data_IF_844080997718
#
_entry.id   IF_844080997718
#
_cell.length_a   1.000
_cell.length_b   1.000
_cell.length_c   1.000
_cell.angle_alpha   90.00
_cell.angle_beta   90.00
_cell.angle_gamma   90.00
#
_symmetry.space_group_name_H-M   'P 1'
#
loop_
_entity.id
_entity.type
_entity.pdbx_description
1 polymer ?
#
# COMPACT_ATOMS: atom_id res chain seq x y z
N UNK A 1 -15.32 58.09 25.50
CA UNK A 1 -15.98 57.38 24.29
C UNK A 1 -15.44 55.68 24.46
N UNK A 2 -16.46 55.10 24.79
CA UNK A 2 -15.75 53.86 24.81
C UNK A 2 -16.04 53.08 23.55
N UNK A 3 -15.05 52.05 22.87
CA UNK A 3 -14.80 51.42 21.76
C UNK A 3 -15.90 50.17 21.99
N UNK A 4 -17.27 49.69 21.51
CA UNK A 4 -17.55 48.33 21.14
C UNK A 4 -16.41 47.21 20.89
N UNK A 5 -16.05 46.52 21.32
CA UNK A 5 -14.88 45.66 20.92
C UNK A 5 -14.97 44.34 21.31
N UNK A 6 -16.05 43.87 21.81
CA UNK A 6 -15.94 42.74 22.32
C UNK A 6 -17.29 41.09 21.54
N UNK A 7 -18.18 42.17 21.03
CA UNK A 7 -19.40 41.11 19.78
C UNK A 7 -18.74 40.33 18.57
N UNK A 8 -17.79 40.68 18.32
CA UNK A 8 -17.29 39.92 17.14
C UNK A 8 -16.50 38.82 17.24
N UNK A 9 -15.64 38.26 18.24
CA UNK A 9 -15.29 37.05 18.29
C UNK A 9 -15.93 36.20 18.16
N UNK A 10 -16.62 35.53 18.76
CA UNK A 10 -17.33 34.34 19.03
C UNK A 10 -18.12 33.73 17.59
N UNK A 11 -18.39 34.89 16.30
CA UNK A 11 -19.13 34.37 15.23
C UNK A 11 -18.00 34.22 14.50
N UNK A 12 -16.72 35.09 14.58
CA UNK A 12 -15.31 34.65 13.67
C UNK A 12 -14.74 33.38 13.92
N UNK A 13 -14.94 32.65 15.36
CA UNK A 13 -14.48 31.50 15.64
C UNK A 13 -15.74 30.41 15.28
N UNK A 14 -16.68 30.70 15.48
CA UNK A 14 -17.56 29.70 14.27
C UNK A 14 -17.76 29.56 13.12
N UNK A 15 -17.17 30.50 12.50
CA UNK A 15 -17.17 30.24 11.04
C UNK A 15 -15.86 29.93 10.69
N UNK A 16 -14.88 30.02 11.71
CA UNK A 16 -13.59 29.81 11.25
C UNK A 16 -13.31 27.64 11.60
N UNK A 17 -14.19 27.38 13.02
CA UNK A 17 -14.96 26.00 13.50
C UNK A 17 -15.60 25.71 12.32
N UNK A 18 -16.67 25.85 11.84
CA UNK A 18 -17.16 25.74 10.51
C UNK A 18 -16.50 25.10 9.34
N UNK A 19 -15.75 26.16 9.02
CA UNK A 19 -15.16 25.62 7.97
C UNK A 19 -13.93 24.97 8.34
N UNK A 20 -13.62 24.64 9.30
CA UNK A 20 -12.16 23.40 9.41
C UNK A 20 -13.00 22.15 9.56
N UNK A 21 -14.15 22.40 10.75
CA UNK A 21 -15.10 20.80 10.19
C UNK A 21 -15.44 20.73 8.35
N UNK A 22 -15.94 21.59 7.86
CA UNK A 22 -16.56 21.28 6.51
C UNK A 22 -14.77 21.30 5.47
N UNK A 23 -13.82 21.54 5.68
CA UNK A 23 -12.64 21.07 5.07
C UNK A 23 -11.75 19.79 5.87
N UNK A 24 -12.29 19.13 6.79
CA UNK A 24 -12.07 17.86 7.52
C UNK A 24 -12.54 16.92 6.63
N UNK A 25 -13.86 16.78 6.52
CA UNK A 25 -15.04 16.22 6.12
C UNK A 25 -14.72 15.76 4.45
N UNK A 26 -14.51 17.26 3.49
CA UNK A 26 -14.06 17.37 2.50
C UNK A 26 -13.06 15.71 2.41
N UNK A 27 -12.18 16.63 3.03
CA UNK A 27 -10.37 15.75 3.26
C UNK A 27 -10.91 14.15 3.34
N UNK A 28 -11.83 14.01 4.48
CA UNK A 28 -12.06 12.28 4.67
C UNK A 28 -13.13 11.90 3.36
N UNK A 29 -13.26 12.14 2.73
CA UNK A 29 -14.19 11.72 1.29
C UNK A 29 -13.44 11.73 0.44
N UNK A 30 -12.46 12.35 -0.20
CA UNK A 30 -11.62 12.90 -1.18
C UNK A 30 -10.92 11.48 -0.64
N UNK A 31 -10.00 11.90 0.05
CA UNK A 31 -8.97 10.23 0.75
C UNK A 31 -9.71 8.71 0.69
N UNK A 32 -11.32 8.85 0.79
CA UNK A 32 -11.93 7.96 0.58
C UNK A 32 -12.11 7.54 -0.96
N UNK A 33 -12.23 8.09 -1.77
CA UNK A 33 -12.32 8.05 -3.23
C UNK A 33 -10.97 7.60 -3.71
N UNK A 34 -10.04 8.23 -3.19
CA UNK A 34 -8.85 8.18 -4.22
C UNK A 34 -8.29 6.83 -3.42
N UNK A 35 -8.33 6.28 -2.05
CA UNK A 35 -8.00 4.56 -1.39
C UNK A 35 -8.93 3.46 -2.37
N UNK A 36 -10.20 3.73 -2.59
CA UNK A 36 -11.14 3.15 -3.83
C UNK A 36 -10.49 3.27 -5.18
N UNK A 37 -9.93 4.28 -5.41
CA UNK A 37 -9.29 4.46 -6.75
C UNK A 37 -8.32 3.73 -7.21
N UNK A 38 -7.19 3.84 -5.50
CA UNK A 38 -6.14 2.89 -5.76
C UNK A 38 -6.21 1.33 -5.88
N UNK A 39 -7.00 1.01 -4.62
CA UNK A 39 -7.71 -0.38 -4.70
C UNK A 39 -7.77 -0.87 -6.04
N UNK A 40 -8.59 -0.26 -6.61
CA UNK A 40 -9.56 -0.76 -7.95
C UNK A 40 -8.35 -0.98 -8.93
N UNK A 41 -7.16 0.35 -8.91
CA UNK A 41 -6.15 0.31 -10.00
C UNK A 41 -5.07 -0.72 -9.56
N UNK A 42 -4.76 -1.03 -8.33
CA UNK A 42 -3.98 -2.18 -7.94
C UNK A 42 -4.66 -4.04 -8.66
N UNK A 43 -6.35 -3.52 -8.58
CA UNK A 43 -6.70 -4.47 -9.27
C UNK A 43 -6.47 -4.58 -10.39
N UNK A 44 -6.68 -3.72 -11.32
CA UNK A 44 -6.17 -3.85 -12.94
C UNK A 44 -4.89 -4.58 -13.29
N UNK A 45 -4.23 -3.68 -12.52
CA UNK A 45 -2.75 -4.52 -12.65
C UNK A 45 -2.31 -5.53 -12.46
N UNK A 46 -2.93 -5.80 -11.53
CA UNK A 46 -2.72 -8.11 -11.25
C UNK A 46 -3.57 -8.31 -12.78
N UNK A 47 -4.87 -7.87 -12.80
CA UNK A 47 -5.25 -8.34 -14.38
C UNK A 47 -4.24 -8.65 -15.52
N UNK A 48 -4.16 -7.59 -15.74
CA UNK A 48 -2.80 -7.42 -16.56
C UNK A 48 -2.18 -7.99 -16.37
N UNK A 49 -1.31 -8.44 -15.19
CA UNK A 49 -0.80 -9.81 -15.07
C UNK A 49 -0.92 -10.82 -15.40
N UNK A 50 -2.22 -11.33 -15.25
CA UNK A 50 -2.51 -12.22 -15.40
C UNK A 50 -3.31 -12.79 -16.40
N UNK A 51 -3.55 -11.78 -17.67
CA UNK A 51 -3.61 -12.14 -18.89
C UNK A 51 -2.07 -11.98 -19.87
N UNK A 52 -0.97 -11.95 -18.84
CA UNK A 52 -0.07 -12.14 -19.89
C UNK A 52 1.14 -13.70 -19.32
N UNK A 53 -0.14 -15.16 -19.42
CA UNK A 53 0.50 -16.28 -18.56
C UNK A 53 1.55 -16.84 -18.58
N UNK A 54 2.36 -16.23 -20.19
CA UNK A 54 3.79 -16.93 -20.77
C UNK A 54 4.87 -15.74 -20.16
N UNK A 55 4.26 -14.49 -19.79
CA UNK A 55 5.78 -14.01 -19.12
C UNK A 55 5.72 -14.35 -18.20
N UNK A 56 7.29 -14.14 -17.61
CA UNK A 56 7.90 -14.80 -16.20
C UNK A 56 7.55 -13.78 -15.56
N UNK A 57 7.55 -13.61 -14.14
CA UNK A 57 6.99 -12.77 -12.85
C UNK A 57 8.05 -11.65 -13.12
N UNK A 58 9.96 -11.94 -13.37
CA UNK A 58 10.42 -11.10 -13.05
C UNK A 58 10.52 -10.00 -14.22
N UNK A 59 10.09 -10.74 -15.39
CA UNK A 59 10.25 -9.71 -16.94
C UNK A 59 8.54 -8.99 -16.30
N UNK A 60 7.61 -9.11 -15.95
CA UNK A 60 6.74 -8.56 -15.01
C UNK A 60 7.06 -7.26 -14.45
N UNK A 61 8.07 -7.58 -13.16
CA UNK A 61 8.21 -6.76 -12.59
C UNK A 61 9.49 -5.48 -13.18
N UNK A 62 10.66 -5.90 -14.31
CA UNK A 62 10.82 -5.07 -14.94
C UNK A 62 9.93 -3.71 -15.45
N UNK A 63 9.40 -4.39 -16.66
CA UNK A 63 8.56 -4.08 -17.45
C UNK A 63 7.50 -2.90 -16.85
N UNK A 64 6.77 -3.06 -15.51
CA UNK A 64 5.85 -2.22 -14.65
C UNK A 64 7.06 -1.07 -14.30
N UNK A 65 8.46 -1.69 -13.79
CA UNK A 65 9.42 -0.46 -13.72
C UNK A 65 9.46 0.39 -14.55
N UNK A 66 9.93 -0.10 -15.74
CA UNK A 66 10.09 0.63 -16.93
C UNK A 66 9.17 1.87 -17.22
N UNK A 67 7.87 0.90 -17.44
CA UNK A 67 6.85 1.90 -17.86
C UNK A 67 6.77 2.65 -16.55
N UNK A 68 6.79 2.55 -15.30
CA UNK A 68 6.42 3.65 -14.15
C UNK A 68 7.56 4.57 -14.34
N UNK A 69 8.81 4.33 -14.47
CA UNK A 69 9.85 5.30 -14.61
C UNK A 69 9.45 5.92 -16.11
N UNK A 70 9.38 5.93 -16.79
CA UNK A 70 9.07 6.43 -18.05
C UNK A 70 7.88 7.86 -17.70
N UNK A 71 6.78 7.36 -16.95
CA UNK A 71 5.92 8.41 -16.43
C UNK A 71 5.56 9.08 -15.42
N UNK A 72 7.22 8.52 -14.52
CA UNK A 72 7.30 9.59 -13.55
C UNK A 72 7.48 11.33 -13.40
N UNK A 73 8.45 11.67 -14.22
CA UNK A 73 8.92 12.78 -15.05
C UNK A 73 7.83 13.51 -15.46
N UNK A 74 6.31 13.32 -16.15
CA UNK A 74 5.49 13.96 -16.72
C UNK A 74 4.13 14.21 -15.40
N UNK A 75 4.55 13.33 -14.04
CA UNK A 75 4.16 13.49 -12.79
C UNK A 75 4.62 14.63 -12.27
N UNK A 76 5.87 14.72 -12.07
CA UNK A 76 6.82 15.83 -11.57
C UNK A 76 6.54 17.11 -12.15
N UNK A 77 6.61 17.47 -13.79
CA UNK A 77 6.02 18.29 -14.06
C UNK A 77 4.74 18.63 -13.87
N UNK A 78 3.67 18.26 -13.59
CA UNK A 78 2.59 18.64 -13.06
C UNK A 78 2.70 18.93 -11.07
N UNK A 79 3.33 18.31 -10.61
CA UNK A 79 3.57 18.42 -9.29
C UNK A 79 3.93 20.27 -8.93
N UNK A 80 5.23 20.21 -9.49
CA UNK A 80 6.09 21.46 -9.33
C UNK A 80 6.47 20.72 -7.84
N UNK A 81 7.14 19.28 -7.77
CA UNK A 81 7.72 19.48 -6.61
C UNK A 81 9.29 18.89 -6.73
N UNK A 82 9.86 19.66 -6.05
CA UNK A 82 11.45 19.04 -6.02
C UNK A 82 11.67 17.98 -6.25
N UNK A 83 12.44 17.05 -6.96
CA UNK A 83 12.41 15.68 -7.31
C UNK A 83 13.56 14.66 -6.72
N UNK A 84 14.50 15.90 -5.68
CA UNK A 84 15.35 14.96 -5.35
C UNK A 84 15.72 16.09 -3.86
N UNK A 85 15.28 15.39 -2.71
CA UNK A 85 16.12 16.18 -1.73
C UNK A 85 17.12 15.40 -0.87
N UNK A 86 17.45 14.79 -1.68
CA UNK A 86 19.22 14.24 -0.94
C UNK A 86 19.42 13.37 0.13
N UNK A 87 18.25 13.22 1.12
CA UNK A 87 18.16 12.89 2.05
C UNK A 87 17.59 11.35 2.42
N UNK A 88 18.24 10.74 3.10
CA UNK A 88 17.88 9.67 3.64
C UNK A 88 17.36 8.39 2.41
N UNK A 89 18.54 8.34 1.56
CA UNK A 89 19.00 7.84 0.40
C UNK A 89 19.01 6.33 0.80
N UNK A 90 19.69 5.50 1.97
CA UNK A 90 19.31 4.50 2.62
C UNK A 90 18.31 4.10 2.36
N UNK A 91 17.55 4.85 2.96
CA UNK A 91 15.69 4.12 3.87
C UNK A 91 15.08 3.98 2.68
N UNK A 92 15.33 5.00 1.57
CA UNK A 92 14.65 4.52 0.07
C UNK A 92 14.85 3.83 -0.81
N UNK A 93 16.12 3.22 -0.81
CA UNK A 93 16.85 2.16 -1.14
C UNK A 93 16.12 0.56 -0.61
N UNK A 94 16.14 1.10 0.34
CA UNK A 94 15.40 -0.52 1.34
C UNK A 94 14.54 -0.06 1.07
N UNK A 95 13.44 0.57 1.15
CA UNK A 95 12.10 0.76 0.53
C UNK A 95 12.03 0.26 -0.54
N UNK A 96 12.64 0.78 -1.68
CA UNK A 96 12.38 0.08 -3.09
C UNK A 96 12.41 -1.24 -3.45
N UNK A 97 13.87 -1.45 -2.78
CA UNK A 97 14.01 -3.03 -2.41
C UNK A 97 13.16 -3.66 -2.01
N UNK A 98 13.23 -3.88 -0.56
CA UNK A 98 11.47 -5.07 0.28
C UNK A 98 9.92 -4.71 -1.00
N UNK A 99 9.89 -3.35 -1.35
CA UNK A 99 8.83 -3.07 -2.26
C UNK A 99 8.80 -3.94 -3.62
N UNK A 100 10.45 -3.66 -4.10
CA UNK A 100 10.27 -4.59 -5.56
C UNK A 100 10.12 -6.27 -5.15
N UNK A 101 10.98 -6.88 -4.33
CA UNK A 101 10.98 -8.29 -3.70
C UNK A 101 9.42 -8.53 -3.43
N UNK A 102 8.66 -8.20 -2.60
CA UNK A 102 7.37 -7.74 -2.35
C UNK A 102 6.27 -8.26 -3.75
N UNK A 103 6.46 -6.91 -4.49
CA UNK A 103 5.76 -7.33 -6.14
C UNK A 103 6.32 -8.51 -6.85
N UNK A 104 7.22 -8.78 -6.86
CA UNK A 104 7.35 -9.64 -7.32
C UNK A 104 6.90 -11.21 -6.68
N UNK A 105 7.26 -11.42 -6.06
CA UNK A 105 6.39 -12.41 -4.63
C UNK A 105 5.28 -12.55 -5.20
N UNK A 106 4.70 -11.70 -4.94
CA UNK A 106 2.82 -11.41 -5.34
C UNK A 106 2.52 -11.60 -7.18
N UNK A 107 3.41 -11.11 -8.12
CA UNK A 107 3.22 -11.80 -9.60
C UNK A 107 3.44 -13.47 -9.73
N UNK A 108 4.68 -14.14 -8.71
CA UNK A 108 4.95 -15.24 -8.45
C UNK A 108 3.18 -15.88 -7.76
N UNK A 109 2.60 -15.31 -7.11
CA UNK A 109 1.23 -16.00 -6.61
C UNK A 109 0.54 -16.05 -6.93
N UNK A 110 0.24 -15.13 -7.80
CA UNK A 110 -0.51 -15.08 -8.85
C UNK A 110 -0.80 -15.69 -10.41
N UNK A 111 0.65 -16.55 -10.18
CA UNK A 111 0.46 -17.46 -11.10
C UNK A 111 0.00 -18.66 -11.06
N UNK A 112 -0.16 -19.03 -9.67
CA UNK A 112 -0.81 -20.51 -9.46
C UNK A 112 -1.93 -20.41 -8.16
N UNK A 113 -2.30 -18.96 -8.34
CA UNK A 113 -3.15 -19.49 -7.15
C UNK A 113 -4.88 -17.98 -7.47
N UNK A 114 -6.10 -18.22 -7.14
CA UNK A 114 -6.98 -17.38 -7.43
C UNK A 114 -6.34 -15.93 -7.48
N UNK A 115 -6.71 -14.55 -7.68
CA UNK A 115 -6.59 -13.23 -7.64
C UNK A 115 -7.45 -12.91 -6.14
N UNK A 116 -7.82 -13.19 -5.70
CA UNK A 116 -8.77 -13.18 -4.72
C UNK A 116 -7.97 -13.87 -3.45
N UNK A 117 -7.30 -15.27 -3.74
CA UNK A 117 -6.36 -15.61 -2.29
C UNK A 117 -5.45 -15.04 -2.61
N UNK A 118 -4.31 -14.73 -3.85
CA UNK A 118 -3.45 -13.66 -4.03
C UNK A 118 -2.92 -12.62 -3.06
N UNK A 119 -4.06 -11.93 -3.22
CA UNK A 119 -4.72 -10.99 -2.87
C UNK A 119 -4.91 -11.21 -1.30
N UNK A 120 -5.80 -11.90 -0.57
CA UNK A 120 -5.60 -12.12 0.74
C UNK A 120 -4.24 -12.29 1.67
N UNK A 121 -3.55 -13.40 1.39
CA UNK A 121 -2.10 -13.46 1.92
C UNK A 121 -1.71 -12.13 1.47
N UNK A 122 -1.44 -11.32 0.52
CA UNK A 122 -0.92 -9.98 0.46
C UNK A 122 -0.93 -8.88 1.54
N UNK A 123 -1.85 -8.96 1.96
CA UNK A 123 -2.59 -8.05 3.41
C UNK A 123 -2.30 -8.97 4.80
N UNK A 124 -1.64 -9.66 4.84
CA UNK A 124 -0.65 -10.55 5.79
C UNK A 124 0.44 -9.60 6.50
N UNK A 125 0.42 -8.25 5.19
CA UNK A 125 1.11 -7.25 5.64
C UNK A 125 0.99 -6.50 6.92
N UNK A 126 -0.55 -6.75 6.72
CA UNK A 126 -0.46 -5.74 8.04
C UNK A 126 -0.12 -6.54 9.45
N UNK A 127 -0.34 -8.00 9.66
CA UNK A 127 0.17 -9.12 10.89
C UNK A 127 1.55 -8.83 10.70
N UNK A 128 2.79 -8.47 9.56
CA UNK A 128 4.20 -8.98 9.49
C UNK A 128 4.19 -7.47 10.18
N UNK A 129 3.76 -6.23 9.87
CA UNK A 129 3.90 -4.55 10.35
C UNK A 129 3.53 -4.78 12.20
N UNK A 130 2.96 -5.22 12.50
CA UNK A 130 2.41 -5.36 13.59
C UNK A 130 3.75 -6.14 14.44
N UNK A 131 4.58 -7.19 14.09
CA UNK A 131 5.75 -7.92 14.43
C UNK A 131 6.91 -7.11 14.44
N UNK A 132 6.82 -6.08 13.08
CA UNK A 132 7.93 -5.96 12.68
C UNK A 132 8.55 -4.63 13.46
N UNK A 133 7.25 -3.34 14.11
CA UNK A 133 6.83 -2.52 14.57
C UNK A 133 7.79 -2.51 15.86
N UNK A 134 7.61 -3.12 16.46
CA UNK A 134 8.15 -3.11 18.01
C UNK A 134 9.90 -2.89 17.85
N UNK A 135 10.39 -3.86 16.79
CA UNK A 135 11.77 -4.43 16.52
C UNK A 135 12.08 -2.60 15.75
N UNK A 136 11.39 -2.14 14.48
CA UNK A 136 12.49 -0.92 14.13
C UNK A 136 11.70 0.47 14.60
N UNK A 137 10.58 0.90 15.48
CA UNK A 137 9.23 1.49 15.46
C UNK A 137 9.96 1.45 16.95
N UNK A 138 10.36 0.57 17.88
CA UNK A 138 10.09 0.62 19.23
C UNK A 138 9.25 0.77 20.16
N UNK A 139 7.93 0.63 19.25
CA UNK A 139 6.45 0.63 19.50
C UNK A 139 6.24 -0.97 20.60
N UNK A 140 5.67 -0.72 22.01
CA UNK A 140 5.41 -1.74 22.55
C UNK A 140 3.88 -2.48 22.22
N UNK A 141 4.13 -3.39 21.33
CA UNK A 141 2.92 -4.57 20.93
C UNK A 141 1.56 -4.30 21.97
N UNK A 142 0.63 -3.60 21.95
CA UNK A 142 -0.22 -3.58 23.46
C UNK A 142 -0.83 -5.60 23.59
N UNK A 143 -1.20 -5.99 24.54
CA UNK A 143 -1.44 -7.30 24.96
C UNK A 143 -3.06 -7.72 24.11
N UNK A 144 -3.86 -6.58 23.83
CA UNK A 144 -5.26 -6.29 23.32
C UNK A 144 -5.25 -6.47 21.73
N UNK A 145 -3.71 -6.83 21.03
CA UNK A 145 -3.47 -6.53 20.29
C UNK A 145 -3.33 -8.28 19.03
N UNK A 146 -3.49 -9.48 20.35
CA UNK A 146 -3.48 -10.70 20.76
C UNK A 146 -4.02 -11.29 19.87
N UNK A 147 -5.44 -11.00 20.07
CA UNK A 147 -6.94 -11.83 19.53
C UNK A 147 -6.80 -11.59 18.05
N UNK A 148 -6.23 -10.50 17.41
CA UNK A 148 -5.97 -9.79 16.06
C UNK A 148 -5.29 -10.82 15.62
N UNK A 149 -4.02 -10.73 16.24
CA UNK A 149 -2.99 -11.73 15.42
C UNK A 149 -3.50 -13.14 15.28
N UNK A 150 -4.24 -13.67 16.35
CA UNK A 150 -4.39 -14.96 16.40
C UNK A 150 -5.73 -15.26 15.19
N UNK A 151 -6.37 -14.21 14.74
CA UNK A 151 -7.45 -14.15 13.85
C UNK A 151 -6.99 -14.19 12.76
N UNK A 152 -5.39 -13.64 12.23
CA UNK A 152 -5.23 -13.31 11.45
C UNK A 152 -4.71 -14.92 11.07
N UNK A 153 -3.80 -15.77 12.25
CA UNK A 153 -2.98 -16.18 11.92
C UNK A 153 -4.01 -17.78 11.69
N UNK A 154 -5.25 -17.88 12.11
CA UNK A 154 -5.93 -18.71 11.96
C UNK A 154 -6.44 -18.57 10.72
N UNK A 155 -6.95 -17.67 10.28
CA UNK A 155 -7.47 -17.13 9.07
C UNK A 155 -6.53 -17.33 7.86
N UNK A 156 -5.14 -17.15 7.91
CA UNK A 156 -4.10 -17.63 6.83
C UNK A 156 -4.09 -18.97 6.52
N UNK A 157 -3.93 -19.77 7.82
CA UNK A 157 -4.53 -21.34 7.88
C UNK A 157 -5.32 -21.91 6.83
N UNK A 158 -6.62 -21.26 6.97
CA UNK A 158 -7.68 -21.27 6.19
C UNK A 158 -7.38 -21.35 4.41
N UNK A 159 -6.87 -19.91 4.50
CA UNK A 159 -6.28 -19.87 2.84
C UNK A 159 -5.74 -20.80 2.60
N UNK A 160 -4.37 -21.04 3.21
CA UNK A 160 -3.43 -21.91 2.93
C UNK A 160 -3.97 -23.30 2.84
N UNK A 161 -5.39 -23.58 3.54
CA UNK A 161 -5.82 -24.87 3.36
C UNK A 161 -4.75 -26.15 3.72
N UNK A 162 -3.97 -25.91 4.68
CA UNK A 162 -2.78 -26.78 5.48
C UNK A 162 -3.05 -27.91 5.55
N UNK A 163 -4.56 -28.14 5.78
CA UNK A 163 -5.07 -29.69 6.34
C UNK A 163 -5.16 -30.56 4.62
N UNK A 164 -5.09 -29.39 3.32
CA UNK A 164 -4.69 -30.25 1.75
C UNK A 164 -4.04 -29.95 1.38
N UNK A 165 -3.27 -31.29 1.26
CA UNK A 165 -1.92 -31.44 1.02
C UNK A 165 -1.73 -30.91 -0.51
N UNK A 166 -2.93 -31.35 -1.05
CA UNK A 166 -3.04 -31.03 -2.55
C UNK A 166 -2.84 -29.74 -3.00
N UNK A 167 -3.47 -28.66 -2.20
CA UNK A 167 -3.60 -27.31 -2.14
C UNK A 167 -2.68 -26.95 -1.92
N UNK A 168 -2.06 -27.10 -0.66
CA UNK A 168 -0.52 -26.25 -0.28
C UNK A 168 0.21 -26.50 -1.92
N UNK A 169 0.87 -25.30 -2.07
CA UNK A 169 1.19 -25.19 -3.50
C UNK A 169 2.82 -23.91 -3.29
N UNK A 170 3.97 -24.36 -3.72
CA UNK A 170 4.97 -22.70 -3.91
C UNK A 170 4.50 -21.45 -4.00
N UNK A 171 3.43 -21.07 -4.31
CA UNK A 171 2.95 -19.96 -4.97
C UNK A 171 2.17 -19.36 -3.51
N UNK A 172 1.81 -20.62 -2.78
CA UNK A 172 1.08 -19.89 -1.46
C UNK A 172 1.90 -19.25 -0.37
N UNK A 173 3.59 -19.76 -0.51
CA UNK A 173 4.73 -19.59 0.09
C UNK A 173 5.25 -17.84 -0.22
N UNK A 174 5.10 -17.69 -1.59
CA UNK A 174 5.86 -16.52 -2.62
C UNK A 174 4.42 -15.26 -2.25
N UNK A 175 2.78 -15.94 -1.75
CA UNK A 175 2.14 -15.16 -1.78
C UNK A 175 2.33 -14.44 0.03
N UNK A 176 3.16 -15.35 1.23
CA UNK A 176 3.17 -15.28 2.18
C UNK A 176 4.33 -13.90 2.47
N UNK A 177 5.61 -14.77 1.64
CA UNK A 177 6.48 -14.01 1.30
C UNK A 177 6.23 -12.52 1.06
N UNK A 178 5.50 -12.12 0.19
CA UNK A 178 5.03 -11.00 -0.55
C UNK A 178 4.51 -10.16 0.37
N UNK A 179 3.67 -10.86 1.36
CA UNK A 179 2.94 -9.73 2.29
C UNK A 179 4.32 -9.25 3.66
N UNK A 180 4.91 -10.55 3.77
CA UNK A 180 6.35 -9.61 4.70
C UNK A 180 7.28 -8.66 3.92
N UNK A 181 7.60 -8.83 2.90
CA UNK A 181 8.64 -7.52 2.26
C UNK A 181 7.61 -6.35 2.20
N UNK A 182 6.24 -6.77 1.89
CA UNK A 182 5.31 -5.67 2.44
C UNK A 182 5.38 -4.93 3.29
N UNK A 183 5.48 -5.92 4.60
CA UNK A 183 5.18 -5.44 5.58
C UNK A 183 6.36 -4.53 6.33
N UNK A 184 7.94 -5.30 5.78
CA UNK A 184 9.44 -4.21 5.81
C UNK A 184 9.24 -3.19 5.19
N UNK A 185 8.81 -3.14 3.52
CA UNK A 185 8.84 -1.85 2.83
C UNK A 185 7.96 -0.44 3.84
N UNK A 186 6.52 -0.97 4.23
CA UNK A 186 5.55 0.23 4.97
C UNK A 186 6.43 0.66 6.48
N UNK A 187 6.87 -0.34 6.82
CA UNK A 187 7.83 0.01 7.96
C UNK A 187 9.02 0.93 7.44
N UNK A 188 9.65 1.14 6.88
CA UNK A 188 10.93 1.95 5.95
C UNK A 188 9.64 3.31 6.24
N UNK A 189 8.59 3.04 4.79
CA UNK A 189 7.92 4.43 4.73
C UNK A 189 7.62 4.81 5.97
N UNK A 190 6.85 4.25 6.89
CA UNK A 190 6.70 4.69 8.90
C UNK A 190 7.97 5.67 9.02
N UNK A 191 9.10 4.67 8.83
CA UNK A 191 10.35 5.49 9.76
C UNK A 191 11.05 6.64 8.96
N UNK A 192 10.68 6.58 7.70
CA UNK A 192 10.82 8.47 6.62
C UNK A 192 10.01 8.89 6.91
N UNK A 193 8.32 8.94 7.30
CA UNK A 193 7.42 10.05 7.93
C UNK A 193 7.85 10.69 9.00
N UNK A 194 8.22 9.33 10.13
CA UNK A 194 9.18 10.24 11.06
C UNK A 194 9.76 11.17 12.04
N UNK A 195 10.98 10.89 10.08
CA UNK A 195 12.10 11.82 10.08
C UNK A 195 11.44 12.99 9.50
N UNK A 196 10.15 13.42 9.42
CA UNK A 196 9.90 14.11 8.80
C UNK A 196 9.95 14.35 6.89
N UNK A 197 10.11 13.28 5.89
CA UNK A 197 10.16 12.90 4.83
C UNK A 197 9.01 13.00 3.85
N UNK A 198 8.63 13.90 2.88
CA UNK A 198 7.30 13.45 2.57
C UNK A 198 7.26 14.02 1.26
N UNK A 199 8.53 13.52 0.21
CA UNK A 199 7.80 13.43 -1.26
C UNK A 199 7.83 11.86 -1.34
N UNK A 200 6.65 11.99 -1.91
CA UNK A 200 6.16 10.27 -2.67
C UNK A 200 6.34 10.29 -3.75
N UNK A 201 7.01 11.47 -4.31
CA UNK A 201 7.59 10.93 -6.46
C UNK A 201 8.56 10.49 -5.65
N UNK A 202 9.55 10.89 -5.15
CA UNK A 202 11.24 10.13 -4.61
C UNK A 202 10.94 8.43 -3.94
N UNK A 203 9.66 8.44 -3.57
CA UNK A 203 9.74 7.28 -2.62
C UNK A 203 9.28 6.09 -3.83
N UNK A 204 8.79 6.47 -5.06
CA UNK A 204 7.73 6.05 -5.82
C UNK A 204 9.28 5.91 -6.70
N UNK A 205 10.06 6.28 -7.14
CA UNK A 205 11.03 6.58 -7.84
C UNK A 205 12.04 5.68 -7.70
N UNK A 206 12.83 5.66 -6.43
CA UNK A 206 13.46 4.05 -6.11
C UNK A 206 12.84 3.30 -6.32
N UNK A 207 11.38 2.94 -6.27
CA UNK A 207 10.33 2.07 -5.85
C UNK A 207 10.70 1.51 -7.38
N UNK A 208 10.56 1.69 -8.46
CA UNK A 208 10.43 1.96 -10.34
C UNK A 208 11.86 1.28 -10.29
N UNK A 209 12.90 2.11 -9.99
CA UNK A 209 14.55 1.81 -10.30
C UNK A 209 14.54 0.33 -9.17
N UNK A 210 14.26 0.07 -8.35
CA UNK A 210 14.70 -1.64 -7.76
C UNK A 210 13.71 -2.73 -8.32
N UNK A 211 12.48 -2.25 -8.74
CA UNK A 211 11.76 -2.84 -9.41
C UNK A 211 12.48 -3.72 -11.09
N UNK A 212 13.23 -2.82 -11.36
CA UNK A 212 14.27 -2.82 -13.23
C UNK A 212 15.26 -3.34 -12.43
N UNK A 213 16.15 -3.19 -11.48
CA UNK A 213 17.14 -4.06 -10.89
C UNK A 213 16.49 -5.66 -10.31
N UNK A 214 15.60 -5.49 -9.62
CA UNK A 214 15.36 -7.19 -9.29
C UNK A 214 14.43 -7.82 -10.69
N UNK A 215 13.51 -7.16 -11.35
CA UNK A 215 13.67 -7.87 -12.66
C UNK A 215 14.55 -8.21 -13.35
N UNK A 216 15.84 -7.76 -13.61
CA UNK A 216 16.75 -7.96 -14.43
C UNK A 216 17.81 -9.03 -13.72
N UNK A 217 17.20 -9.14 -12.04
CA UNK A 217 18.61 -9.71 -11.75
C UNK A 217 17.91 -11.14 -11.68
N UNK A 218 16.61 -11.55 -11.71
CA UNK A 218 16.08 -12.43 -11.93
C UNK A 218 15.72 -13.03 -13.41
N UNK A 219 15.42 -12.11 -14.43
CA UNK A 219 15.13 -12.94 -16.03
C UNK A 219 16.20 -12.77 -16.41
N UNK A 220 17.41 -11.81 -15.84
CA UNK A 220 19.23 -12.55 -16.80
C UNK A 220 19.54 -14.12 -16.55
N UNK A 221 18.89 -15.28 -16.02
CA UNK A 221 18.55 -16.36 -15.77
C UNK A 221 17.64 -17.16 -16.49
N UNK A 222 17.20 -16.43 -17.00
CA UNK A 222 15.86 -17.27 -17.84
C UNK A 222 15.73 -16.73 -19.33
N UNK A 223 15.47 -17.47 -20.16
CA UNK A 223 14.57 -17.32 -21.66
C UNK A 223 13.68 -15.99 -21.39
N UNK A 224 14.12 -14.93 -22.58
CA UNK A 224 13.30 -13.72 -22.13
C UNK A 224 12.34 -13.63 -23.45
N UNK A 225 11.14 -13.31 -22.30
CA UNK A 225 9.68 -14.07 -23.59
C UNK A 225 9.47 -12.05 -23.99
N UNK A 226 10.10 -11.68 -25.01
CA UNK A 226 9.33 -10.01 -25.85
C UNK A 226 8.05 -10.27 -25.70
N UNK A 227 7.17 -9.00 -25.29
CA UNK A 227 5.69 -9.08 -25.58
C UNK A 227 5.65 -8.96 -26.98
N UNK A 228 4.71 -9.36 -27.18
CA UNK A 228 4.32 -9.54 -28.83
C UNK A 228 2.81 -9.09 -29.22
N UNK A 229 2.53 -8.18 -30.85
CA UNK A 229 1.44 -7.82 -30.47
C UNK A 229 0.54 -6.87 -29.53
N UNK A 230 -0.21 -7.76 -29.30
CA UNK A 230 -1.37 -7.59 -27.82
C UNK A 230 -0.90 -7.43 -26.68
N UNK A 231 -0.27 -8.07 -26.48
CA UNK A 231 0.50 -8.43 -25.42
C UNK A 231 1.23 -7.25 -24.63
N UNK A 232 1.96 -5.94 -25.74
CA UNK A 232 1.96 -4.55 -25.09
C UNK A 232 0.99 -3.85 -24.74
N UNK A 233 -0.51 -3.63 -25.05
CA UNK A 233 -1.16 -3.42 -24.06
C UNK A 233 -1.55 -3.46 -22.74
N UNK A 234 -1.29 -4.97 -22.40
CA UNK A 234 -1.26 -5.74 -20.82
C UNK A 234 0.05 -4.84 -20.02
N UNK A 235 1.18 -5.00 -21.14
CA UNK A 235 2.05 -4.82 -20.16
C UNK A 235 2.36 -2.94 -20.14
N UNK A 236 2.09 -2.44 -21.19
CA UNK A 236 1.74 -0.85 -20.46
C UNK A 236 0.48 -0.79 -19.47
N UNK A 237 -0.67 -0.95 -19.57
CA UNK A 237 -1.80 -1.20 -18.65
C UNK A 237 -1.29 -1.24 -17.39
N UNK A 238 -0.48 -2.36 -17.47
CA UNK A 238 0.59 -3.28 -15.72
C UNK A 238 1.31 -1.98 -15.27
N UNK A 239 2.18 -1.35 -16.24
CA UNK A 239 2.73 -0.28 -15.41
C UNK A 239 2.00 1.19 -15.18
N UNK A 240 1.07 1.58 -15.71
CA UNK A 240 0.14 2.73 -16.15
C UNK A 240 -0.75 2.50 -14.40
N UNK A 241 -1.31 1.37 -14.58
CA UNK A 241 -2.51 1.13 -13.45
C UNK A 241 -1.39 0.63 -11.82
N UNK A 242 -0.17 0.45 -12.07
CA UNK A 242 0.47 0.35 -10.88
C UNK A 242 0.78 1.69 -10.63
N UNK A 243 1.47 2.66 -11.21
CA UNK A 243 2.04 4.09 -10.68
C UNK A 243 0.81 4.53 -10.44
N UNK A 244 -0.53 4.44 -11.24
CA UNK A 244 -1.85 5.51 -10.80
C UNK A 244 -2.18 4.64 -9.53
N UNK A 245 -2.17 3.82 -9.10
CA UNK A 245 -2.43 2.80 -7.69
C UNK A 245 -1.43 3.20 -6.54
N UNK A 246 -0.24 3.29 -6.94
CA UNK A 246 0.55 3.79 -6.19
C UNK A 246 0.77 5.13 -5.71
N UNK A 247 0.28 6.08 -6.82
CA UNK A 247 -0.03 7.59 -6.43
C UNK A 247 -1.24 7.72 -5.70
N UNK A 248 -2.43 7.19 -6.03
CA UNK A 248 -3.55 7.77 -5.31
C UNK A 248 -3.32 7.13 -3.81
N UNK A 249 -2.76 5.72 -3.18
CA UNK A 249 -2.34 4.87 -2.44
C UNK A 249 -1.59 6.26 -1.41
N UNK A 250 -0.24 6.36 -1.80
CA UNK A 250 0.33 7.15 -1.33
C UNK A 250 -0.19 8.74 -0.73
N UNK A 251 -0.75 9.35 -1.83
CA UNK A 251 -1.74 10.79 -1.52
C UNK A 251 -2.48 10.28 -0.45
N UNK A 252 -3.57 9.45 -0.14
CA UNK A 252 -4.02 9.23 0.71
C UNK A 252 -4.02 8.47 2.14
N UNK A 253 -2.68 8.12 2.04
CA UNK A 253 -2.19 7.97 3.65
C UNK A 253 -1.11 9.12 3.90
N UNK A 254 -1.35 10.65 3.29
CA UNK A 254 -0.64 11.79 3.35
C UNK A 254 -1.85 12.52 3.78
N UNK A 255 -3.22 12.29 3.17
CA UNK A 255 -4.21 13.74 3.68
C UNK A 255 -4.47 12.81 4.64
N UNK A 256 -5.38 11.54 4.58
CA UNK A 256 -6.36 10.78 5.68
C UNK A 256 -5.91 10.26 6.82
N UNK A 257 -6.52 9.98 7.70
CA UNK A 257 -6.36 8.78 8.99
C UNK A 257 -5.64 7.41 8.17
N UNK A 258 -4.07 6.96 8.55
CA UNK A 258 -4.08 5.60 7.83
C UNK A 258 -4.97 4.39 8.49
N UNK A 259 -5.58 4.67 9.15
CA UNK A 259 -6.73 3.49 9.81
C UNK A 259 -7.95 3.26 9.02
N UNK A 260 -8.37 4.42 8.20
CA UNK A 260 -9.20 4.64 7.28
C UNK A 260 -8.87 4.11 6.41
N UNK A 261 -7.56 4.92 5.59
CA UNK A 261 -7.07 4.14 4.28
C UNK A 261 -6.90 2.79 4.38
N UNK A 262 -6.59 2.17 5.79
CA UNK A 262 -5.93 0.76 5.47
C UNK A 262 -7.34 0.05 5.80
N UNK A 263 -8.34 0.93 6.17
CA UNK A 263 -9.43 -0.25 6.26
C UNK A 263 -10.27 -0.34 4.68
N UNK A 264 -10.32 1.03 3.77
CA UNK A 264 -10.61 0.79 2.52
C UNK A 264 -9.52 0.16 1.37
N UNK A 265 -8.43 -0.29 2.03
CA UNK A 265 -7.63 -1.03 1.11
C UNK A 265 -8.19 -2.56 1.08
N UNK A 266 -9.14 -2.88 1.81
CA UNK A 266 -9.60 -4.17 2.14
C UNK A 266 -10.97 -4.03 0.42
N UNK A 267 -11.08 -2.94 -0.11
CA UNK A 267 -12.13 -3.57 -1.08
C UNK A 267 -11.19 -3.81 -2.27
N UNK A 268 -9.79 -3.52 -1.87
CA UNK A 268 -8.92 -4.42 -3.25
C UNK A 268 -8.96 -5.76 -3.27
N UNK A 269 -9.65 -7.06 -1.73
CA UNK A 269 -9.24 -7.91 -2.06
C UNK A 269 -11.11 -8.60 -2.83
N UNK A 270 -11.74 -7.74 -2.53
CA UNK A 270 -13.53 -7.51 -3.23
C UNK A 270 -13.64 -7.24 -4.57
N UNK A 271 -12.35 -6.62 -5.16
CA UNK A 271 -12.47 -5.99 -6.43
C UNK A 271 -11.85 -7.47 -7.00
N UNK A 272 -10.41 -8.29 -6.49
CA UNK A 272 -9.77 -8.87 -6.87
C UNK A 272 -10.77 -10.21 -7.20
N UNK A 273 -11.61 -10.41 -5.76
CA UNK A 273 -12.14 -11.91 -6.24
C UNK A 273 -13.69 -11.69 -7.79
N UNK A 274 -14.14 -10.45 -7.89
CA UNK A 274 -14.99 -10.48 -8.85
C UNK A 274 -14.47 -10.48 -9.68
N UNK A 275 -12.85 -9.91 -10.31
CA UNK A 275 -12.34 -9.94 -11.78
C UNK A 275 -11.57 -11.48 -12.00
N UNK A 276 -11.62 -12.23 -10.64
CA UNK A 276 -11.26 -13.34 -10.84
C UNK A 276 -12.51 -14.12 -11.63
N UNK A 277 -13.78 -14.29 -10.65
CA UNK A 277 -14.46 -14.69 -11.61
C UNK A 277 -15.03 -14.44 -12.80
N UNK A 278 -15.10 -12.71 -13.11
CA UNK A 278 -15.71 -12.22 -14.60
C UNK A 278 -15.00 -12.67 -15.93
N UNK A 279 -13.41 -12.81 -15.11
CA UNK A 279 -12.80 -13.13 -16.27
C UNK A 279 -11.51 -14.32 -16.51
N UNK A 280 -11.98 -14.81 -15.66
CA UNK A 280 -10.88 -16.33 -15.22
C UNK A 280 -12.07 -17.07 -14.71
N UNK A 281 -13.44 -16.93 -14.57
CA UNK A 281 -14.36 -18.25 -13.89
C UNK A 281 -13.63 -19.05 -12.50
N UNK A 282 -12.30 -18.30 -11.99
CA UNK A 282 -12.23 -18.35 -10.43
C UNK A 282 -13.11 -18.45 -9.51
N UNK A 283 -13.22 -19.41 -8.68
CA UNK A 283 -13.94 -19.75 -7.77
C UNK A 283 -13.02 -20.36 -6.66
N UNK A 284 -13.41 -18.75 -5.42
CA UNK A 284 -12.37 -19.55 -4.17
C UNK A 284 -13.65 -20.55 -3.24
N UNK A 285 -12.62 -21.41 -2.71
CA UNK A 285 -12.43 -22.58 -1.57
C UNK A 285 -13.65 -21.80 -0.64
N UNK A 286 -14.60 -22.45 0.05
CA UNK A 286 -15.05 -22.14 0.78
C UNK A 286 -14.13 -21.48 2.48
N UNK A 287 -13.39 -22.36 2.59
CA UNK A 287 -12.09 -21.98 3.37
C UNK A 287 -11.52 -20.58 3.23
N UNK A 288 -11.08 -20.06 2.10
CA UNK A 288 -10.64 -19.23 1.50
C UNK A 288 -11.20 -17.89 1.62
N UNK A 289 -12.89 -18.05 1.45
CA UNK A 289 -13.65 -17.09 2.48
C UNK A 289 -13.84 -16.54 3.72
N UNK A 290 -13.88 -17.74 4.47
CA UNK A 290 -13.24 -17.63 6.45
C UNK A 290 -12.55 -17.37 6.34
N UNK A 291 -10.88 -17.43 6.06
CA UNK A 291 -10.25 -17.35 6.44
C UNK A 291 -9.70 -15.92 5.76
N UNK A 292 -10.06 -15.38 4.57
CA UNK A 292 -10.17 -13.89 4.54
C UNK A 292 -11.16 -13.14 5.30
N UNK A 293 -11.84 -13.61 5.71
CA UNK A 293 -12.96 -12.83 6.83
C UNK A 293 -12.32 -12.78 8.08
N UNK A 294 -11.36 -13.69 8.48
CA UNK A 294 -10.84 -13.67 9.88
C UNK A 294 -9.69 -12.64 9.98
N UNK A 295 -8.87 -13.18 8.50
CA UNK A 295 -7.52 -11.84 8.42
C UNK A 295 -8.33 -10.33 8.24
N UNK A 296 -9.29 -9.97 7.63
CA UNK A 296 -9.80 -8.83 7.49
C UNK A 296 -10.20 -8.29 9.32
N UNK A 297 -11.10 -9.43 9.69
CA UNK A 297 -11.32 -8.71 11.21
C UNK A 297 -10.39 -9.04 12.17
N UNK A 298 -9.19 -9.51 12.03
CA UNK A 298 -7.95 -9.97 12.67
C UNK A 298 -7.07 -8.25 12.76
N UNK A 299 -7.26 -7.88 11.22
CA UNK A 299 -6.59 -7.00 11.01
C UNK A 299 -7.28 -5.71 11.54
N UNK A 300 -8.10 -5.47 11.34
CA UNK A 300 -9.22 -4.34 12.02
C UNK A 300 -9.19 -4.23 13.29
N UNK A 301 -9.04 -5.30 14.21
CA UNK A 301 -8.43 -5.48 15.63
C UNK A 301 -7.51 -4.86 15.34
N UNK A 302 -6.60 -5.48 15.18
CA UNK A 302 -4.89 -4.72 14.81
C UNK A 302 -4.90 -3.27 14.93
N UNK A 303 -5.23 -2.82 14.13
CA UNK A 303 -5.76 -1.06 13.62
C UNK A 303 -6.24 -0.30 15.00
N UNK A 304 -7.50 -1.23 15.71
CA UNK A 304 -8.24 -0.14 16.61
C UNK A 304 -7.25 -0.37 17.35
N UNK A 305 -6.75 -1.07 17.86
CA UNK A 305 -5.55 -1.41 19.15
C UNK A 305 -4.42 -0.58 19.28
N UNK A 306 -3.69 -0.40 18.11
CA UNK A 306 -2.74 0.19 17.88
C UNK A 306 -2.03 1.23 18.91
N UNK A 307 -1.04 1.41 19.63
CA UNK A 307 -0.90 2.42 20.60
C UNK A 307 -1.15 3.74 19.97
N UNK A 308 -1.28 4.78 20.55
CA UNK A 308 -1.88 6.26 19.90
C UNK A 308 -0.82 7.30 19.53
N UNK A 309 0.35 6.63 19.85
CA UNK A 309 2.13 7.23 19.85
C UNK A 309 2.32 7.56 18.73
N UNK A 310 1.93 7.42 17.13
CA UNK A 310 2.19 7.98 16.10
C UNK A 310 1.50 8.89 15.48
N UNK A 311 0.19 9.08 15.79
CA UNK A 311 -0.49 10.01 14.93
C UNK A 311 -0.50 11.46 15.90
N UNK A 312 -0.34 11.00 17.22
CA UNK A 312 -0.57 12.56 18.21
C UNK A 312 0.91 13.33 18.05
N UNK A 313 2.42 13.03 17.64
CA UNK A 313 3.09 13.64 17.88
C UNK A 313 4.02 14.03 16.44
N UNK A 314 3.24 13.54 15.54
CA UNK A 314 3.82 14.04 14.21
C UNK A 314 3.06 15.17 14.06
N UNK A 315 1.49 15.37 14.36
CA UNK A 315 1.13 16.31 14.52
C UNK A 315 0.98 17.71 15.53
N UNK A 316 1.37 17.13 16.47
CA UNK A 316 2.03 18.37 17.83
C UNK A 316 3.57 18.86 17.52
N UNK A 317 4.19 18.14 16.80
CA UNK A 317 5.34 18.43 16.58
C UNK A 317 5.39 19.61 15.75
N UNK A 318 5.04 18.99 14.43
CA UNK A 318 4.82 19.92 12.73
C UNK A 318 3.77 21.29 13.30
N UNK A 319 2.97 21.62 14.64
CA UNK A 319 2.48 22.78 14.64
C UNK A 319 3.29 23.60 15.25
N UNK A 320 4.16 22.78 16.04
CA UNK A 320 5.06 23.69 17.38
C UNK A 320 6.04 24.17 16.18
N UNK A 321 6.69 23.55 15.58
CA UNK A 321 7.72 23.85 14.53
C UNK A 321 7.26 24.90 13.25
N UNK A 322 5.85 24.70 13.59
CA UNK A 322 5.43 26.10 12.47
C UNK A 322 4.87 27.17 12.57
N UNK A 323 4.35 27.39 14.59
CA UNK A 323 4.32 28.08 15.13
C UNK A 323 5.88 29.09 15.43
N UNK A 324 6.83 28.08 15.96
CA UNK A 324 8.28 28.45 16.09
C UNK A 324 8.92 29.24 14.98
N UNK A 325 8.47 28.98 13.59
CA UNK A 325 9.09 29.98 12.86
C UNK A 325 7.83 30.96 11.72
N UNK A 326 6.76 30.97 12.32
CA UNK A 326 5.79 32.66 12.58
C UNK A 326 6.64 33.15 13.16
N UNK A 327 7.78 33.46 14.38
CA UNK A 327 7.80 33.79 15.76
C UNK A 327 9.04 34.23 15.05
N UNK A 328 9.78 34.27 14.04
CA UNK A 328 11.02 34.99 13.86
C UNK A 328 11.02 35.59 12.22
#
# INVERSE_FOLDING_TARGET
MEQPRVIYQPFKRLKMALRSKKRKRSSITMGGVTTILASLSFTFMSACAKWLPEMPSGEMTLFRGIVGLFFIPLLCLQTKEHFFSGKHKCMLCLRGLFGSIALFFYFLSIEGLTLGDSQILSQLAAFFMCLLSPIFLKEKLPRQAIPGMLSIAIGTLCVVQIWNFNAFNMYTLFGIGGGFFSAAAYVVISCLAAKGFRSNTEIVFYFQIFSILVGLSISGNESWILPQGRDWFFVIGLGLFALSAQMFMTWAFQHVNSLVVSFLMYSEIFFHVIFGWAFWDEIMAPASWLGGALIVAGSIMLMVFKPKGIDQDTHHRSRQKQEAGDAV
#
